data_IF_624632473855
#
_entry.id   IF_624632473855
#
_cell.length_a   1.000
_cell.length_b   1.000
_cell.length_c   1.000
_cell.angle_alpha   90.00
_cell.angle_beta   90.00
_cell.angle_gamma   90.00
#
_symmetry.space_group_name_H-M   'P 1'
#
loop_
_entity.id
_entity.type
_entity.pdbx_description
1 polymer ?
#
# COMPACT_ATOMS: atom_id res chain seq x y z
N UNK A 1 14.43 33.08 -7.35
CA UNK A 1 12.99 32.95 -6.10
C UNK A 1 11.57 32.59 -7.56
N UNK A 2 11.70 31.22 -8.15
CA UNK A 2 10.12 31.01 -8.44
C UNK A 2 9.45 31.55 -7.69
N UNK A 3 8.18 32.22 -7.85
CA UNK A 3 6.91 31.54 -6.88
C UNK A 3 6.60 30.28 -7.37
N UNK A 4 6.05 29.49 -5.70
CA UNK A 4 5.78 28.22 -6.30
C UNK A 4 4.12 28.25 -7.09
N UNK A 5 3.92 28.72 -8.10
CA UNK A 5 2.06 28.44 -8.56
C UNK A 5 1.71 27.60 -7.92
N UNK A 6 1.14 27.15 -7.51
CA UNK A 6 -0.40 26.09 -7.23
C UNK A 6 -0.86 26.11 -8.43
N UNK A 7 -0.72 25.15 -9.64
CA UNK A 7 -1.24 25.33 -10.87
C UNK A 7 -2.29 24.27 -10.87
N UNK A 8 -2.73 23.12 -9.65
CA UNK A 8 -3.57 22.13 -9.53
C UNK A 8 -4.98 23.27 -8.99
N UNK A 9 -4.96 24.36 -8.42
CA UNK A 9 -5.98 24.96 -7.37
C UNK A 9 -6.62 24.03 -6.84
N UNK A 10 -7.73 24.22 -6.27
CA UNK A 10 -8.81 23.47 -5.45
C UNK A 10 -9.71 22.29 -6.15
N UNK A 11 -9.73 21.23 -5.83
CA UNK A 11 -11.10 20.49 -6.18
C UNK A 11 -12.35 20.93 -6.44
N UNK A 12 -13.30 20.40 -7.45
CA UNK A 12 -14.65 20.54 -7.43
C UNK A 12 -15.24 20.09 -6.13
N UNK A 13 -16.13 21.16 -5.42
CA UNK A 13 -16.69 20.61 -4.16
C UNK A 13 -17.91 19.78 -4.79
N UNK A 14 -18.37 18.52 -4.07
CA UNK A 14 -19.00 17.29 -4.18
C UNK A 14 -19.63 16.94 -3.22
N UNK A 15 -21.06 16.64 -3.24
CA UNK A 15 -21.42 15.82 -2.35
C UNK A 15 -21.98 14.94 -2.72
N UNK A 16 -21.89 13.49 -2.42
CA UNK A 16 -22.49 11.81 -2.52
C UNK A 16 -23.09 11.44 -1.89
N UNK A 17 -25.13 11.53 -1.98
CA UNK A 17 -25.95 10.88 -1.45
C UNK A 17 -26.16 9.33 -1.97
N UNK A 18 -26.80 8.77 -0.77
CA UNK A 18 -26.67 7.51 -1.06
C UNK A 18 -28.39 7.31 -1.23
N UNK A 19 -28.59 6.96 -2.13
CA UNK A 19 -30.18 6.69 -2.41
C UNK A 19 -30.60 5.75 -2.13
N UNK A 20 -30.17 4.67 -2.36
CA UNK A 20 -30.40 3.28 -1.94
C UNK A 20 -29.24 2.29 -1.62
N UNK A 21 -29.26 1.51 -0.70
CA UNK A 21 -27.83 0.13 -0.52
C UNK A 21 -28.25 -0.68 -0.21
N UNK A 22 -27.93 -1.74 -1.16
CA UNK A 22 -27.98 -3.14 -1.36
C UNK A 22 -26.35 -3.69 -0.99
N UNK A 23 -26.30 -4.23 0.16
CA UNK A 23 -24.52 -4.60 0.68
C UNK A 23 -25.20 -6.28 0.54
N UNK A 24 -24.13 -6.92 -0.12
CA UNK A 24 -23.96 -8.48 -0.39
C UNK A 24 -22.98 -9.33 0.29
N UNK A 25 -23.09 -10.11 0.83
CA UNK A 25 -21.90 -10.96 1.28
C UNK A 25 -21.38 -10.60 2.55
N UNK A 26 -21.99 -11.21 3.37
CA UNK A 26 -22.02 -11.21 4.90
C UNK A 26 -21.17 -12.52 4.98
N UNK A 27 -20.07 -12.66 6.37
CA UNK A 27 -19.27 -13.55 6.65
C UNK A 27 -18.09 -13.95 6.14
N UNK A 28 -17.61 -12.88 4.65
CA UNK A 28 -16.58 -13.05 4.07
C UNK A 28 -15.35 -11.71 4.41
N UNK A 29 -14.10 -12.21 3.81
CA UNK A 29 -12.94 -11.24 4.03
C UNK A 29 -13.65 -9.84 3.47
N UNK A 30 -14.26 -9.61 2.30
CA UNK A 30 -14.59 -8.56 1.27
C UNK A 30 -16.03 -8.05 1.93
N UNK A 31 -17.18 -7.33 1.41
CA UNK A 31 -18.24 -6.67 1.91
C UNK A 31 -17.96 -6.44 0.09
N UNK A 32 -19.28 -6.66 -0.50
CA UNK A 32 -20.04 -5.81 -1.53
C UNK A 32 -20.94 -4.92 -1.65
N UNK A 33 -21.00 -3.33 -1.68
CA UNK A 33 -22.27 -2.63 -1.39
C UNK A 33 -21.70 -2.14 -2.75
N UNK A 34 -23.37 -2.54 -3.26
CA UNK A 34 -24.22 -1.96 -4.34
C UNK A 34 -25.41 -0.69 -4.65
N UNK A 35 -24.91 0.25 -4.61
CA UNK A 35 -25.62 1.52 -3.90
C UNK A 35 -26.32 2.05 -5.28
N UNK A 36 -27.27 2.94 -5.19
CA UNK A 36 -27.76 4.08 -5.93
C UNK A 36 -27.33 5.72 -5.48
N UNK A 37 -26.67 6.20 -6.11
CA UNK A 37 -25.72 7.24 -5.72
C UNK A 37 -26.43 8.63 -6.24
N UNK A 38 -26.21 9.97 -6.12
CA UNK A 38 -26.56 10.91 -6.46
C UNK A 38 -26.02 12.30 -5.97
N UNK A 39 -24.74 12.99 -7.09
CA UNK A 39 -24.35 13.89 -6.59
C UNK A 39 -24.57 15.34 -6.30
N UNK A 40 -24.41 16.20 -5.43
CA UNK A 40 -25.41 17.06 -5.25
C UNK A 40 -23.87 18.50 -5.39
N UNK A 41 -24.05 19.64 -5.71
CA UNK A 41 -23.22 20.68 -5.76
C UNK A 41 -23.79 21.70 -4.95
N UNK A 42 -22.70 22.71 -4.53
CA UNK A 42 -23.17 23.78 -3.94
C UNK A 42 -24.06 24.48 -4.59
N UNK A 43 -24.13 24.83 -5.97
CA UNK A 43 -25.19 25.65 -7.09
C UNK A 43 -26.72 25.25 -6.19
N UNK A 44 -26.85 23.65 -6.01
CA UNK A 44 -27.94 23.35 -5.63
C UNK A 44 -27.71 22.01 -6.81
N UNK A 45 -27.62 22.43 -7.52
CA UNK A 45 -27.66 21.17 -8.96
C UNK A 45 -27.51 20.06 -8.04
N UNK A 46 -27.99 19.20 -9.24
CA UNK A 46 -28.03 17.40 -8.81
C UNK A 46 -28.05 16.35 -9.99
N UNK A 47 -26.98 15.37 -9.78
CA UNK A 47 -27.02 14.60 -11.10
C UNK A 47 -28.35 13.36 -11.14
N UNK A 48 -28.43 12.84 -12.40
CA UNK A 48 -29.27 12.01 -12.12
C UNK A 48 -28.71 10.98 -11.38
N UNK A 49 -29.55 9.88 -10.55
CA UNK A 49 -28.94 9.22 -10.07
C UNK A 49 -28.55 8.22 -10.71
N UNK A 50 -27.22 7.12 -10.18
CA UNK A 50 -26.44 6.06 -11.15
C UNK A 50 -25.95 5.63 -10.22
N UNK A 51 -25.82 3.94 -10.34
CA UNK A 51 -25.38 2.63 -10.03
C UNK A 51 -24.04 2.78 -9.46
N UNK A 52 -23.29 2.36 -8.66
CA UNK A 52 -22.00 2.24 -8.20
C UNK A 52 -21.80 1.48 -6.94
N UNK A 53 -20.61 0.54 -7.62
CA UNK A 53 -20.29 -0.91 -6.41
C UNK A 53 -18.88 -0.20 -6.10
N UNK A 54 -18.96 -0.69 -4.49
CA UNK A 54 -17.78 -0.38 -3.71
C UNK A 54 -17.44 -1.53 -3.18
N UNK A 55 -16.33 -2.03 -2.87
CA UNK A 55 -15.65 -3.21 -1.68
C UNK A 55 -15.46 -2.19 -0.59
N UNK A 56 -15.78 -3.28 0.23
CA UNK A 56 -15.18 -2.88 2.03
C UNK A 56 -14.82 -3.99 2.53
N UNK A 57 -14.04 -3.91 3.43
CA UNK A 57 -13.25 -5.07 4.60
C UNK A 57 -13.36 -4.28 5.48
N UNK A 58 -13.29 -5.06 6.98
CA UNK A 58 -13.22 -4.48 8.39
C UNK A 58 -12.07 -3.72 8.63
N UNK A 59 -11.06 -4.34 8.39
CA UNK A 59 -9.83 -3.08 8.46
C UNK A 59 -9.36 -2.68 6.83
N UNK A 60 -9.73 -0.80 6.71
CA UNK A 60 -9.88 -0.48 5.52
C UNK A 60 -8.13 -0.08 5.02
N UNK A 61 -7.73 0.96 5.84
CA UNK A 61 -6.60 1.37 5.85
C UNK A 61 -5.09 0.12 5.84
N UNK A 62 -4.54 0.41 5.41
CA UNK A 62 -2.77 -0.26 5.73
C UNK A 62 -1.35 0.70 5.47
N UNK A 63 -0.61 -0.43 6.06
CA UNK A 63 0.94 0.48 5.70
C UNK A 63 1.86 -0.36 5.00
N UNK A 64 3.11 0.03 4.25
CA UNK A 64 3.85 -0.05 3.53
C UNK A 64 5.07 -0.09 4.00
N UNK A 65 5.90 -0.71 4.80
CA UNK A 65 6.98 -0.48 5.68
C UNK A 65 8.34 -0.88 4.34
N UNK A 66 9.17 0.52 4.27
CA UNK A 66 10.72 0.46 3.82
C UNK A 66 11.76 0.12 4.99
N UNK A 67 12.22 -1.15 4.94
CA UNK A 67 13.22 -1.44 6.00
C UNK A 67 14.70 -1.57 4.75
N UNK A 68 15.54 -0.37 5.05
CA UNK A 68 16.79 -0.57 5.03
C UNK A 68 17.55 -0.33 5.33
N UNK A 69 18.92 -1.01 4.94
CA UNK A 69 20.13 -0.95 5.20
C UNK A 69 21.13 0.12 5.02
N UNK A 70 21.91 0.79 6.00
CA UNK A 70 23.22 2.01 5.45
C UNK A 70 24.46 0.51 5.18
N UNK A 71 24.97 1.20 4.57
CA UNK A 71 26.73 1.15 3.80
C UNK A 71 26.39 1.74 2.57
N UNK A 72 28.36 1.72 1.86
CA UNK A 72 28.49 2.50 0.65
C UNK A 72 27.40 2.04 -0.40
N UNK A 73 26.50 0.96 -0.43
CA UNK A 73 25.28 1.12 -1.83
C UNK A 73 24.31 0.77 -0.23
N UNK A 74 23.47 1.95 -0.16
CA UNK A 74 22.20 0.97 0.51
C UNK A 74 21.31 0.57 -0.12
N UNK A 75 20.67 -0.96 0.85
CA UNK A 75 19.80 -1.55 0.25
C UNK A 75 18.73 -1.73 1.19
N UNK A 76 17.66 -2.26 0.52
CA UNK A 76 16.01 -2.16 0.60
C UNK A 76 15.95 -3.72 1.10
N UNK A 77 15.47 -3.80 1.85
CA UNK A 77 14.56 -5.11 2.23
C UNK A 77 13.34 -5.43 1.10
N UNK A 78 13.14 -6.41 0.15
CA UNK A 78 12.02 -6.92 -0.08
C UNK A 78 11.64 -8.61 0.14
N UNK A 79 10.53 -8.62 0.25
CA UNK A 79 10.04 -9.76 0.42
C UNK A 79 9.27 -10.07 -0.88
N UNK A 80 9.28 -11.54 -1.02
CA UNK A 80 8.02 -12.01 -2.02
C UNK A 80 6.56 -12.59 -1.38
N UNK A 81 5.32 -12.23 -2.12
CA UNK A 81 4.49 -12.44 -1.34
C UNK A 81 3.30 -12.83 -2.71
N UNK A 82 2.31 -13.76 -2.36
CA UNK A 82 1.49 -14.61 -2.80
C UNK A 82 0.12 -13.98 -3.16
N UNK A 83 -0.29 -13.50 -4.29
CA UNK A 83 -1.43 -12.82 -4.74
C UNK A 83 -2.09 -13.82 -5.07
N UNK A 84 -3.31 -14.69 -4.72
CA UNK A 84 -3.98 -15.45 -5.28
C UNK A 84 -4.94 -15.43 -6.63
N UNK A 85 -5.66 -13.87 -6.47
CA UNK A 85 -5.75 -13.05 -7.95
C UNK A 85 -5.03 -12.97 -9.32
N UNK A 86 -3.82 -12.68 -9.13
CA UNK A 86 -3.09 -13.02 -10.50
C UNK A 86 -2.90 -14.64 -10.50
N UNK A 87 -3.01 -15.88 -10.22
CA UNK A 87 -3.06 -17.06 -10.67
C UNK A 87 -4.36 -17.11 -11.59
N UNK A 88 -5.40 -16.57 -11.43
CA UNK A 88 -6.96 -16.37 -12.41
C UNK A 88 -6.69 -15.04 -13.26
N UNK A 89 -5.59 -14.27 -13.40
CA UNK A 89 -5.37 -13.35 -14.28
C UNK A 89 -5.32 -13.93 -15.70
N UNK A 90 -4.98 -15.17 -16.30
CA UNK A 90 -5.59 -15.67 -17.55
C UNK A 90 -6.49 -16.00 -18.09
N UNK A 91 -7.34 -15.91 -17.28
CA UNK A 91 -8.96 -16.19 -16.96
C UNK A 91 -9.61 -15.06 -17.70
N UNK A 92 -9.43 -13.75 -17.66
CA UNK A 92 -9.83 -12.92 -17.81
C UNK A 92 -9.68 -12.14 -19.40
N UNK A 93 -10.35 -11.28 -20.05
CA UNK A 93 -10.74 -10.96 -21.33
C UNK A 93 -9.36 -9.73 -21.24
N UNK A 94 -7.91 -9.69 -21.27
CA UNK A 94 -6.82 -9.26 -21.02
C UNK A 94 -6.52 -8.54 -22.58
N UNK A 95 -6.23 -6.86 -22.46
CA UNK A 95 -5.91 -6.46 -23.69
C UNK A 95 -4.59 -6.65 -24.18
N UNK A 96 -3.50 -7.48 -23.31
CA UNK A 96 -2.35 -7.88 -23.75
C UNK A 96 -1.92 -9.46 -23.33
N UNK A 97 -1.37 -10.40 -23.56
CA UNK A 97 -0.94 -11.23 -22.75
C UNK A 97 0.50 -11.15 -22.52
N UNK A 98 0.43 -10.64 -21.07
CA UNK A 98 1.22 -10.28 -20.29
C UNK A 98 0.96 -11.18 -18.67
N UNK A 99 0.79 -12.39 -18.92
CA UNK A 99 0.22 -13.24 -17.39
C UNK A 99 1.44 -13.97 -17.15
N UNK A 100 1.97 -13.20 -15.45
CA UNK A 100 2.83 -13.27 -14.94
C UNK A 100 2.63 -14.59 -13.64
N UNK A 101 3.55 -15.17 -13.07
CA UNK A 101 3.23 -16.01 -11.62
C UNK A 101 2.26 -15.46 -11.04
N UNK A 102 2.11 -15.77 -9.56
CA UNK A 102 0.92 -15.45 -8.93
C UNK A 102 1.81 -14.34 -7.96
N UNK A 103 2.96 -14.70 -7.98
CA UNK A 103 4.36 -14.26 -6.64
C UNK A 103 4.53 -12.93 -6.68
N UNK A 104 4.72 -11.92 -6.11
CA UNK A 104 5.26 -10.58 -6.50
C UNK A 104 6.84 -10.00 -5.52
N UNK A 105 7.71 -9.45 -5.88
CA UNK A 105 8.12 -9.17 -5.37
C UNK A 105 7.57 -7.60 -4.50
N UNK A 106 7.46 -7.66 -2.85
CA UNK A 106 7.28 -6.36 -2.54
C UNK A 106 7.66 -5.61 -1.67
N UNK A 107 7.44 -4.60 -0.72
CA UNK A 107 8.08 -3.98 0.63
C UNK A 107 6.87 -4.94 1.52
N UNK A 108 7.27 -4.90 2.38
CA UNK A 108 6.47 -5.50 3.88
C UNK A 108 5.39 -4.83 3.91
N UNK A 109 4.32 -5.00 3.89
CA UNK A 109 3.04 -4.21 4.33
C UNK A 109 1.73 -5.31 5.00
N UNK A 110 1.06 -4.39 5.56
CA UNK A 110 -0.57 -5.27 6.34
C UNK A 110 -1.16 -4.26 6.36
N UNK A 111 -2.40 -4.77 7.23
CA UNK A 111 -3.56 -3.88 7.48
C UNK A 111 -3.41 -3.20 8.89
N UNK A 112 -4.34 -2.10 9.03
CA UNK A 112 -4.42 -1.24 10.21
C UNK A 112 -5.34 -2.07 10.48
N UNK A 113 -5.34 -2.77 12.02
CA UNK A 113 -6.76 -3.28 12.98
C UNK A 113 -7.32 -2.05 13.45
N UNK A 114 -8.58 -2.56 13.72
CA UNK A 114 -9.41 -1.30 14.27
C UNK A 114 -9.49 -1.21 15.61
N UNK A 115 -8.06 -1.52 16.32
CA UNK A 115 -7.79 -1.19 17.79
C UNK A 115 -5.87 -0.15 17.27
N UNK A 116 -5.38 -0.08 16.03
CA UNK A 116 -4.65 0.80 15.70
C UNK A 116 -4.86 1.61 15.00
N UNK A 117 -5.28 3.19 15.74
CA UNK A 117 -6.18 4.28 16.08
C UNK A 117 -4.72 5.33 16.21
N UNK A 118 -4.43 6.33 15.29
CA UNK A 118 -3.87 7.65 15.03
C UNK A 118 -2.55 6.98 15.01
N UNK A 119 -1.67 8.12 14.65
CA UNK A 119 -0.17 7.81 14.16
C UNK A 119 0.76 7.17 15.13
N UNK A 120 0.19 7.18 16.03
CA UNK A 120 0.89 5.65 16.93
C UNK A 120 0.63 3.96 16.65
N UNK A 121 -0.98 4.09 16.26
CA UNK A 121 -1.49 2.74 15.83
C UNK A 121 -0.76 2.56 14.69
N UNK A 122 -0.70 3.27 13.63
CA UNK A 122 0.19 3.28 12.20
C UNK A 122 1.41 2.79 12.44
N UNK A 123 2.03 3.30 13.13
CA UNK A 123 3.53 2.93 13.80
C UNK A 123 3.88 1.73 14.58
N UNK A 124 2.25 1.55 15.34
CA UNK A 124 2.22 -0.14 15.69
C UNK A 124 2.24 -1.33 14.77
N UNK A 125 0.86 -0.78 14.04
CA UNK A 125 0.99 -1.94 12.66
C UNK A 125 2.38 -2.28 11.83
N UNK A 126 3.58 -1.16 11.91
CA UNK A 126 4.11 -1.33 11.02
C UNK A 126 4.92 -2.08 11.86
N UNK A 127 5.23 -2.22 12.89
CA UNK A 127 6.36 -2.91 14.02
C UNK A 127 6.08 -4.13 14.09
N UNK A 128 4.63 -4.17 14.32
CA UNK A 128 3.66 -5.70 13.75
C UNK A 128 4.32 -6.73 12.51
N UNK A 129 3.82 -5.89 11.39
CA UNK A 129 4.21 -6.44 9.96
C UNK A 129 6.01 -6.83 9.90
N UNK A 130 6.48 -6.16 10.58
CA UNK A 130 7.62 -6.11 9.93
C UNK A 130 8.39 -7.25 10.90
N UNK A 131 7.74 -7.77 12.25
CA UNK A 131 8.03 -9.00 12.92
C UNK A 131 7.38 -10.15 11.70
N UNK A 132 5.94 -10.54 11.52
CA UNK A 132 5.31 -11.08 11.46
C UNK A 132 5.80 -11.58 9.42
N UNK A 133 5.95 -10.41 8.68
CA UNK A 133 6.52 -10.57 7.43
C UNK A 133 8.32 -10.98 7.32
N UNK A 134 9.08 -10.17 8.03
CA UNK A 134 10.63 -10.37 7.82
C UNK A 134 11.21 -10.79 8.70
N UNK A 135 10.66 -11.03 9.84
CA UNK A 135 11.41 -11.07 11.27
C UNK A 135 12.28 -10.23 11.93
N UNK A 136 12.35 -9.13 11.79
CA UNK A 136 13.02 -7.94 12.77
C UNK A 136 12.06 -7.39 13.94
N UNK A 137 12.42 -7.18 14.77
CA UNK A 137 11.61 -6.55 15.93
C UNK A 137 12.11 -5.04 16.15
N UNK A 138 11.39 -4.50 15.53
CA UNK A 138 11.66 -2.75 15.88
C UNK A 138 9.93 -1.91 16.95
N UNK A 139 11.10 -1.29 17.63
CA UNK A 139 10.07 -0.30 18.51
C UNK A 139 9.04 0.38 17.46
N UNK A 140 7.89 0.83 18.24
CA UNK A 140 6.97 1.77 17.03
C UNK A 140 7.74 2.69 16.71
N UNK A 141 8.26 3.64 17.78
CA UNK A 141 9.52 4.65 17.56
C UNK A 141 10.58 4.44 16.83
N UNK A 142 10.37 3.57 15.56
CA UNK A 142 11.52 3.53 15.07
C UNK A 142 11.18 3.51 13.94
N UNK A 143 9.81 3.60 13.25
CA UNK A 143 9.43 4.17 12.37
C UNK A 143 8.97 5.50 12.08
N UNK A 144 9.22 6.55 10.83
CA UNK A 144 9.01 7.63 10.08
C UNK A 144 8.56 7.80 9.09
N UNK A 145 7.59 8.81 8.70
CA UNK A 145 6.43 8.92 7.61
C UNK A 145 7.31 8.71 6.14
N UNK A 146 6.97 8.00 5.58
CA UNK A 146 7.84 8.24 4.27
C UNK A 146 6.85 8.74 3.33
N UNK A 147 6.33 10.03 3.45
CA UNK A 147 5.39 11.10 2.67
C UNK A 147 4.08 10.79 3.00
N UNK A 148 3.68 11.28 1.98
CA UNK A 148 1.74 10.91 2.22
C UNK A 148 1.14 9.73 2.14
N UNK A 149 0.02 9.67 3.00
CA UNK A 149 -0.92 8.01 2.48
C UNK A 149 -1.14 8.56 0.90
N UNK A 150 -1.15 7.65 0.39
CA UNK A 150 -2.12 7.28 -1.16
C UNK A 150 -3.44 6.33 -1.41
N UNK A 151 -4.26 6.81 -1.83
CA UNK A 151 -5.07 5.65 -2.36
C UNK A 151 -4.65 4.74 -3.70
N UNK A 152 -5.08 3.34 -3.45
CA UNK A 152 -4.74 2.43 -4.34
C UNK A 152 -5.74 2.16 -5.65
N UNK A 153 -6.82 2.20 -5.28
CA UNK A 153 -7.63 1.94 -6.14
C UNK A 153 -9.24 2.29 -6.02
N UNK A 154 -8.85 3.66 -5.41
CA UNK A 154 -10.21 5.00 -5.31
C UNK A 154 -11.33 4.69 -5.89
N UNK A 155 -11.67 4.03 -7.22
CA UNK A 155 -12.81 3.92 -7.97
C UNK A 155 -13.72 2.77 -7.32
N UNK A 156 -12.78 1.65 -6.71
CA UNK A 156 -13.90 0.86 -6.11
C UNK A 156 -13.64 0.58 -4.47
N UNK A 157 -12.07 0.54 -3.75
CA UNK A 157 -12.19 0.71 -2.27
C UNK A 157 -11.56 1.95 -1.85
N UNK A 158 -12.00 1.91 -0.53
CA UNK A 158 -11.74 3.72 -0.06
C UNK A 158 -10.11 3.48 0.92
N UNK A 159 -9.81 2.71 0.07
CA UNK A 159 -8.25 2.19 0.88
C UNK A 159 -7.29 3.06 0.84
N UNK A 160 -6.70 3.55 2.23
CA UNK A 160 -5.35 4.35 1.94
C UNK A 160 -3.72 3.67 2.74
N UNK A 161 -3.02 3.59 2.14
CA UNK A 161 -1.57 3.58 2.38
C UNK A 161 -1.11 4.27 2.84
N UNK A 162 -0.55 3.79 3.83
CA UNK A 162 0.41 4.54 4.61
C UNK A 162 1.65 4.14 4.90
N UNK A 163 3.21 4.66 4.72
CA UNK A 163 4.77 4.61 3.85
C UNK A 163 5.02 4.81 5.07
N UNK A 164 5.70 4.10 5.74
CA UNK A 164 7.13 4.12 7.14
C UNK A 164 7.79 3.91 6.14
N UNK A 165 9.53 4.24 7.29
CA UNK A 165 10.87 3.80 6.81
C UNK A 165 11.56 3.82 8.25
N UNK A 166 12.90 2.76 8.18
CA UNK A 166 13.06 2.43 9.27
C UNK A 166 14.78 2.05 8.67
N UNK A 167 15.35 2.36 9.23
CA UNK A 167 16.86 2.00 9.33
C UNK A 167 17.00 0.41 9.90
N UNK A 168 17.51 -0.50 9.71
CA UNK A 168 17.74 -2.10 10.52
C UNK A 168 19.10 -2.70 9.61
N UNK A 169 19.41 -3.35 10.53
CA UNK A 169 20.89 -4.46 10.54
C UNK A 169 19.96 -5.72 9.73
N UNK A 170 19.88 -5.72 8.99
CA UNK A 170 19.31 -7.36 8.28
C UNK A 170 20.08 -8.71 8.97
N UNK A 171 21.28 -8.61 9.80
CA UNK A 171 21.70 -9.42 10.53
C UNK A 171 21.52 -9.64 11.58
N UNK A 172 20.26 -8.91 12.26
CA UNK A 172 19.54 -9.58 13.32
C UNK A 172 17.96 -9.96 12.89
N UNK A 173 17.76 -10.30 11.68
CA UNK A 173 16.86 -10.88 11.39
C UNK A 173 16.69 -12.02 11.39
N UNK A 174 15.35 -12.66 12.45
CA UNK A 174 15.09 -13.60 12.78
C UNK A 174 14.27 -14.09 11.15
N UNK A 175 13.43 -15.14 12.70
CA UNK A 175 12.45 -16.05 11.69
C UNK A 175 10.94 -15.43 11.69
N UNK A 176 10.42 -15.09 10.44
CA UNK A 176 8.97 -14.34 10.56
C UNK A 176 8.20 -14.99 11.19
N UNK A 177 7.02 -14.02 12.02
CA UNK A 177 6.54 -15.14 12.59
C UNK A 177 5.19 -15.83 12.24
N UNK A 178 5.08 -15.05 10.72
CA UNK A 178 3.83 -14.89 10.02
C UNK A 178 2.28 -14.53 10.68
N UNK A 179 1.57 -14.34 9.79
CA UNK A 179 -0.27 -13.85 10.50
C UNK A 179 -0.71 -15.12 10.77
N UNK A 180 -0.49 -16.33 10.10
CA UNK A 180 -1.03 -17.99 10.56
C UNK A 180 -1.94 -18.11 8.98
N UNK A 181 -1.78 -17.14 8.11
CA UNK A 181 -2.60 -17.54 6.36
C UNK A 181 -2.16 -18.30 5.87
N UNK A 182 -2.11 -19.04 4.80
CA UNK A 182 -1.34 -19.57 3.90
C UNK A 182 -0.79 -18.88 2.87
N UNK A 183 -1.33 -17.40 2.79
CA UNK A 183 -0.48 -16.98 1.76
C UNK A 183 0.83 -16.33 2.37
N UNK A 184 1.17 -16.06 3.31
CA UNK A 184 2.04 -15.82 4.16
C UNK A 184 3.44 -16.52 4.04
N UNK A 185 3.32 -18.07 3.84
CA UNK A 185 4.11 -19.41 4.12
C UNK A 185 5.22 -19.30 3.22
N UNK A 186 5.86 -19.60 3.39
CA UNK A 186 7.24 -19.71 2.70
C UNK A 186 8.01 -18.56 1.58
N UNK A 187 7.62 -16.92 2.06
CA UNK A 187 7.82 -15.84 1.81
C UNK A 187 9.29 -16.06 1.93
N UNK A 188 10.10 -15.58 0.85
CA UNK A 188 11.88 -15.05 0.63
C UNK A 188 11.76 -14.18 0.88
N UNK A 189 12.96 -13.53 1.55
CA UNK A 189 13.36 -12.11 2.23
C UNK A 189 14.72 -11.62 1.89
N UNK A 190 14.81 -10.95 0.84
CA UNK A 190 15.89 -10.36 0.19
C UNK A 190 16.21 -8.94 0.74
N UNK A 191 17.75 -8.42 0.91
CA UNK A 191 18.14 -7.19 1.10
C UNK A 191 18.61 -6.71 -0.02
N UNK A 192 18.35 -6.60 -1.00
CA UNK A 192 19.24 -5.67 -2.54
C UNK A 192 19.60 -4.30 -2.30
N UNK A 193 20.36 -3.95 -3.01
CA UNK A 193 20.82 -2.32 -3.39
C UNK A 193 20.06 -1.78 -4.26
N UNK A 194 19.66 -0.46 -3.24
CA UNK A 194 18.33 1.17 -4.34
C UNK A 194 18.32 0.77 -5.60
N UNK A 195 19.55 0.63 -6.05
CA UNK A 195 19.89 0.98 -7.63
C UNK A 195 19.52 -0.46 -8.13
N UNK A 196 19.56 -1.72 -7.53
CA UNK A 196 18.84 -2.64 -7.99
C UNK A 196 17.18 -2.99 -8.04
N UNK A 197 16.55 -2.58 -7.20
CA UNK A 197 15.05 -2.29 -7.00
C UNK A 197 14.68 -1.31 -7.46
N UNK A 198 14.99 -0.11 -7.72
CA UNK A 198 15.16 0.85 -8.93
C UNK A 198 14.99 0.26 -10.19
N UNK A 199 15.97 -0.39 -10.95
CA UNK A 199 16.40 -1.15 -11.60
C UNK A 199 14.79 -1.99 -12.14
N UNK A 200 14.74 -2.76 -11.01
CA UNK A 200 13.93 -3.93 -11.38
C UNK A 200 12.09 -3.43 -11.42
N UNK A 201 12.33 -2.39 -10.91
CA UNK A 201 11.00 -1.31 -10.88
C UNK A 201 10.16 -1.12 -12.18
N UNK A 202 11.67 -0.49 -13.23
CA UNK A 202 11.44 -0.12 -14.37
C UNK A 202 11.52 -1.16 -15.55
N UNK A 203 12.14 -2.47 -15.20
CA UNK A 203 11.87 -3.35 -16.01
C UNK A 203 11.19 -4.33 -15.50
N UNK A 204 9.94 -4.25 -14.74
CA UNK A 204 8.98 -5.30 -14.27
C UNK A 204 8.87 -6.04 -13.72
N UNK A 205 10.43 -7.04 -12.93
CA UNK A 205 10.82 -7.66 -12.38
C UNK A 205 10.09 -7.80 -10.67
N UNK A 206 9.55 -6.20 -10.45
CA UNK A 206 8.69 -5.44 -9.38
C UNK A 206 7.55 -4.50 -10.05
N UNK A 207 6.76 -5.12 -9.95
CA UNK A 207 5.69 -4.76 -10.25
C UNK A 207 4.29 -4.81 -9.52
N UNK A 208 4.80 -4.31 -8.89
CA UNK A 208 3.91 -3.67 -7.32
C UNK A 208 3.54 -2.57 -7.09
N UNK A 209 3.07 -1.47 -7.05
CA UNK A 209 2.43 -0.17 -6.85
C UNK A 209 3.52 0.78 -5.71
N UNK A 210 2.67 0.09 -4.78
CA UNK A 210 3.02 0.41 -3.46
C UNK A 210 4.56 0.57 -3.39
N UNK A 211 5.19 -0.80 -3.78
CA UNK A 211 6.43 -1.10 -3.53
C UNK A 211 7.67 -0.28 -4.52
N UNK A 212 7.13 0.23 -5.68
CA UNK A 212 7.85 1.01 -6.59
C UNK A 212 7.75 2.55 -6.02
N UNK A 213 6.25 2.81 -5.36
CA UNK A 213 6.34 4.36 -4.87
C UNK A 213 7.43 4.36 -3.85
N UNK A 214 7.02 3.06 -2.71
CA UNK A 214 7.84 3.57 -1.53
C UNK A 214 9.42 3.37 -1.80
N UNK A 215 10.19 2.40 -2.63
CA UNK A 215 11.61 2.84 -3.30
C UNK A 215 11.81 4.05 -4.18
N UNK A 216 11.22 4.92 -4.89
CA UNK A 216 11.36 5.84 -5.32
C UNK A 216 10.95 7.06 -3.97
N UNK A 217 10.18 6.84 -2.80
CA UNK A 217 10.45 8.00 -2.00
C UNK A 217 11.26 7.73 -0.67
N UNK A 218 12.30 6.28 -1.15
CA UNK A 218 13.32 5.88 0.10
C UNK A 218 14.59 6.69 -0.81
N UNK A 219 14.94 6.82 -1.60
CA UNK A 219 16.17 7.51 -2.76
C UNK A 219 15.39 9.24 -2.37
N UNK A 220 14.63 9.42 -2.56
CA UNK A 220 14.44 10.99 -2.06
C UNK A 220 14.48 11.83 -0.75
N UNK A 221 14.38 10.55 0.20
CA UNK A 221 14.39 10.58 1.60
C UNK A 221 16.26 10.66 1.83
N UNK A 222 16.79 9.55 1.52
CA UNK A 222 18.13 9.42 1.93
C UNK A 222 18.91 10.43 0.76
N UNK A 223 18.75 11.08 0.12
CA UNK A 223 19.46 12.31 -0.74
C UNK A 223 18.94 13.66 0.10
N UNK A 224 17.55 13.87 1.13
CA UNK A 224 17.21 15.00 1.32
C UNK A 224 18.71 14.60 3.44
N UNK A 225 18.06 13.66 3.79
CA UNK A 225 19.26 13.16 4.90
C UNK A 225 20.37 13.41 4.34
N UNK A 226 21.35 13.28 3.31
CA UNK A 226 22.37 13.74 2.74
C UNK A 226 22.93 14.89 2.53
N UNK A 227 22.31 15.98 2.53
CA UNK A 227 22.19 17.46 2.52
C UNK A 227 22.94 17.49 3.47
N UNK A 228 24.19 18.44 4.02
CA UNK A 228 24.73 18.97 5.07
C UNK A 228 24.07 20.03 5.66
#
# INVERSE_FOLDING_TARGET
>A
MSEDVDLLGPTPTVDVEVVEDHTLGEGGFLRLRRLTLQNRWPDGHRSAPYRYDLVERDATDAVGIVLWARGDEPRVCLRSALRPPLAFRAEYALPLDDVEGPVLWEIPAGLVEPSERGEEGLRSCAARETLEEVGLTLAPGDFTRLGPGVTLSPGVLAEKLHFFVAEVDPSTRGTPTEDGTPVEERAEVRFVTLDHALAACRDGRVADLKTETAIRRLQDHLREGSQP
#
